data_IF_044535797752
#
_entry.id   IF_044535797752
#
_cell.length_a   1.000
_cell.length_b   1.000
_cell.length_c   1.000
_cell.angle_alpha   90.00
_cell.angle_beta   90.00
_cell.angle_gamma   90.00
#
_symmetry.space_group_name_H-M   'P 1'
#
loop_
_entity.id
_entity.type
_entity.pdbx_description
1 polymer ?
#
# COMPACT_ATOMS: atom_id res chain seq x y z
N UNK A 1 -17.85 -15.76 33.08
CA UNK A 1 -17.13 -16.05 31.79
C UNK A 1 -16.26 -15.17 31.04
N UNK A 2 -15.14 -16.00 31.60
CA UNK A 2 -13.70 -15.20 31.36
C UNK A 2 -13.65 -15.76 29.91
N UNK A 3 -14.30 -14.14 28.48
CA UNK A 3 -13.74 -14.29 27.49
C UNK A 3 -12.33 -14.12 27.40
N UNK A 4 -11.55 -15.21 27.06
CA UNK A 4 -9.93 -15.41 26.72
C UNK A 4 -10.00 -14.55 25.17
N UNK A 5 -9.29 -13.53 25.77
CA UNK A 5 -8.70 -12.53 24.50
C UNK A 5 -7.44 -13.44 24.05
N UNK A 6 -7.71 -13.85 22.71
CA UNK A 6 -6.76 -14.67 21.58
C UNK A 6 -5.62 -13.54 22.06
N UNK A 7 -4.75 -13.76 22.33
CA UNK A 7 -3.17 -12.99 22.19
C UNK A 7 -3.12 -12.79 20.69
N UNK A 8 -3.75 -11.74 20.35
CA UNK A 8 -3.06 -11.49 18.71
C UNK A 8 -1.85 -11.39 19.27
N UNK A 9 -0.70 -12.01 18.37
CA UNK A 9 0.03 -11.76 17.97
C UNK A 9 0.82 -10.88 17.31
N UNK A 10 1.21 -9.47 17.57
CA UNK A 10 1.07 -8.85 16.48
C UNK A 10 2.58 -8.84 15.54
N UNK A 11 2.29 -8.78 14.50
CA UNK A 11 2.80 -9.03 13.17
C UNK A 11 4.80 -8.10 13.08
N UNK A 12 5.36 -8.63 13.36
CA UNK A 12 6.71 -7.89 13.30
C UNK A 12 7.07 -7.15 11.89
N UNK A 13 7.66 -6.27 11.89
CA UNK A 13 7.69 -5.55 10.62
C UNK A 13 8.81 -6.32 9.94
N UNK A 14 10.04 -7.25 10.57
CA UNK A 14 10.93 -8.02 9.93
C UNK A 14 9.86 -8.91 9.04
N UNK A 15 8.83 -9.39 9.46
CA UNK A 15 8.42 -10.44 8.78
C UNK A 15 7.69 -9.34 7.26
N UNK A 16 7.09 -8.51 7.55
CA UNK A 16 6.36 -8.28 5.97
C UNK A 16 7.83 -7.48 5.34
N UNK A 17 9.18 -7.26 5.80
CA UNK A 17 10.20 -6.76 5.44
C UNK A 17 10.83 -8.06 5.04
N UNK A 18 11.00 -9.57 5.10
CA UNK A 18 11.26 -10.76 4.46
C UNK A 18 10.40 -10.73 3.33
N UNK A 19 9.09 -10.64 3.80
CA UNK A 19 7.77 -11.13 2.74
C UNK A 19 8.49 -10.09 1.60
N UNK A 20 8.80 -8.53 1.22
CA UNK A 20 8.63 -7.88 0.73
C UNK A 20 10.38 -8.65 -0.42
N UNK A 21 11.18 -8.81 0.49
CA UNK A 21 12.59 -9.24 -0.27
C UNK A 21 12.10 -10.56 -0.99
N UNK A 22 11.41 -11.50 -0.32
CA UNK A 22 10.68 -12.47 -1.21
C UNK A 22 10.31 -12.55 -2.00
N UNK A 23 9.01 -11.80 -2.66
CA UNK A 23 8.16 -10.80 -3.62
C UNK A 23 9.72 -10.21 -4.69
N UNK A 24 10.43 -9.83 -3.97
CA UNK A 24 11.49 -8.89 -4.91
C UNK A 24 12.55 -10.39 -5.75
N UNK A 25 12.66 -11.23 -4.83
CA UNK A 25 13.24 -12.35 -5.56
C UNK A 25 12.85 -13.12 -6.38
N UNK A 26 11.52 -13.39 -6.45
CA UNK A 26 10.63 -13.84 -7.15
C UNK A 26 10.27 -13.69 -8.82
N UNK A 27 10.88 -14.34 -10.20
CA UNK A 27 10.85 -13.74 -11.02
C UNK A 27 9.51 -13.91 -11.64
N UNK A 28 8.39 -14.64 -10.98
CA UNK A 28 6.99 -15.31 -11.75
C UNK A 28 5.93 -14.28 -10.78
N UNK A 29 4.95 -13.38 -11.69
CA UNK A 29 3.92 -12.91 -11.06
C UNK A 29 3.23 -13.40 -9.97
N UNK A 30 2.70 -14.64 -10.62
CA UNK A 30 2.02 -15.48 -10.02
C UNK A 30 2.93 -16.04 -8.55
N UNK A 31 3.93 -16.48 -8.78
CA UNK A 31 4.75 -16.11 -7.07
C UNK A 31 4.55 -15.45 -6.42
N UNK A 32 4.99 -14.41 -6.73
CA UNK A 32 5.06 -12.79 -6.17
C UNK A 32 2.86 -13.01 -5.45
N UNK A 33 2.22 -12.89 -6.01
CA UNK A 33 1.14 -13.05 -5.75
C UNK A 33 0.67 -14.05 -4.58
N UNK A 34 1.60 -15.40 -4.72
CA UNK A 34 1.09 -16.44 -3.86
C UNK A 34 1.71 -15.82 -2.51
N UNK A 35 3.04 -15.69 -2.76
CA UNK A 35 3.80 -15.08 -1.21
C UNK A 35 2.95 -13.81 -0.42
N UNK A 36 2.54 -13.22 -1.36
CA UNK A 36 1.37 -12.41 -0.67
C UNK A 36 0.53 -12.54 -0.10
N UNK A 37 -0.20 -13.83 -0.60
CA UNK A 37 -1.56 -13.99 -0.38
C UNK A 37 -1.28 -14.41 1.07
N UNK A 38 -0.25 -15.53 0.69
CA UNK A 38 0.04 -16.20 1.97
C UNK A 38 0.03 -15.16 3.26
N UNK A 39 0.93 -14.24 3.64
CA UNK A 39 1.66 -13.18 4.52
C UNK A 39 0.07 -12.35 4.93
N UNK A 40 -0.50 -12.06 3.88
CA UNK A 40 -1.84 -10.99 4.08
C UNK A 40 -2.86 -12.19 4.87
N UNK A 41 -3.11 -13.23 4.24
CA UNK A 41 -4.55 -14.44 5.42
C UNK A 41 -3.69 -14.62 6.67
N UNK A 42 -2.39 -14.55 7.22
CA UNK A 42 -2.62 -14.77 8.59
C UNK A 42 -2.27 -13.47 9.26
N UNK A 43 -2.67 -12.27 8.83
CA UNK A 43 -2.65 -10.34 9.62
C UNK A 43 -3.73 -10.64 10.55
N UNK A 44 -4.00 -9.92 11.70
CA UNK A 44 -4.84 -9.22 12.39
C UNK A 44 -5.70 -8.34 11.68
N UNK A 45 -6.50 -8.24 12.08
CA UNK A 45 -7.60 -7.02 11.09
C UNK A 45 -7.15 -5.91 10.94
N UNK A 46 -6.51 -5.66 12.64
CA UNK A 46 -6.21 -4.30 12.33
C UNK A 46 -4.47 -4.02 11.85
N UNK A 47 -4.12 -4.18 11.57
CA UNK A 47 -3.08 -4.87 10.70
C UNK A 47 -2.57 -4.64 9.71
N UNK A 48 -3.90 -5.09 8.89
CA UNK A 48 -4.14 -4.86 6.87
C UNK A 48 -4.01 -4.20 6.35
N UNK A 49 -4.56 -3.15 6.66
CA UNK A 49 -4.70 -1.43 6.18
C UNK A 49 -2.75 -0.95 6.35
N UNK A 50 -2.32 -1.34 7.76
CA UNK A 50 -1.34 -1.16 7.90
C UNK A 50 -0.14 -1.70 6.74
N UNK A 51 -0.18 -2.77 7.21
CA UNK A 51 0.78 -3.56 6.10
C UNK A 51 0.44 -3.57 4.84
N UNK A 52 -0.59 -3.55 3.98
CA UNK A 52 -1.24 -3.06 2.52
C UNK A 52 -0.41 -1.79 2.11
N UNK A 53 -0.82 -0.82 2.89
CA UNK A 53 -0.38 0.61 2.89
C UNK A 53 1.27 0.67 2.40
N UNK A 54 1.90 0.06 3.51
CA UNK A 54 3.68 -0.49 3.97
C UNK A 54 3.66 -1.14 2.37
N UNK A 55 3.79 -2.17 1.38
CA UNK A 55 3.77 -3.10 0.75
C UNK A 55 3.79 -2.57 -0.57
N UNK A 56 2.36 -1.12 -0.73
CA UNK A 56 1.86 0.02 -1.91
C UNK A 56 2.82 0.79 -1.49
N UNK A 57 3.76 0.90 -1.00
CA UNK A 57 4.53 2.43 -0.90
C UNK A 57 4.27 3.69 -0.20
N UNK A 58 3.23 3.17 0.76
CA UNK A 58 2.20 4.54 1.39
C UNK A 58 2.43 4.12 2.60
N UNK A 59 2.11 5.70 3.15
CA UNK A 59 1.02 5.19 4.64
C UNK A 59 0.19 5.35 4.70
N UNK A 60 -0.84 4.66 5.62
CA UNK A 60 -2.07 5.38 6.58
C UNK A 60 -2.11 6.71 6.10
N UNK A 61 -1.41 7.66 6.79
CA UNK A 61 -1.12 8.85 7.48
C UNK A 61 -1.29 9.56 6.80
N UNK A 62 -0.45 9.15 5.02
CA UNK A 62 0.20 10.04 3.85
C UNK A 62 1.35 10.56 4.23
N UNK A 63 1.08 11.94 3.71
CA UNK A 63 2.87 12.78 4.40
C UNK A 63 3.01 13.15 5.09
N UNK A 64 3.68 12.64 5.89
CA UNK A 64 4.18 13.03 7.30
C UNK A 64 5.10 14.39 7.30
N UNK A 65 5.25 14.68 6.65
CA UNK A 65 6.24 15.80 6.21
C UNK A 65 7.86 15.45 6.57
N UNK A 66 8.29 14.48 6.25
CA UNK A 66 9.47 14.46 6.09
C UNK A 66 10.23 14.29 4.34
N UNK A 67 11.21 15.34 4.60
CA UNK A 67 11.93 15.34 3.25
C UNK A 67 13.35 14.73 3.09
N UNK A 68 13.68 14.72 2.29
CA UNK A 68 14.91 14.32 1.78
C UNK A 68 16.51 14.52 2.77
N UNK A 69 16.25 15.36 3.57
CA UNK A 69 17.33 15.75 4.21
C UNK A 69 17.26 15.24 5.33
N UNK A 70 16.10 15.12 5.57
CA UNK A 70 15.56 14.43 7.33
C UNK A 70 16.06 13.04 7.05
N UNK A 71 15.70 11.97 5.80
CA UNK A 71 15.97 10.62 5.68
C UNK A 71 17.48 10.59 5.10
N UNK A 72 18.16 11.79 5.23
CA UNK A 72 19.78 11.52 4.98
C UNK A 72 20.85 11.63 6.18
N UNK A 73 19.66 12.07 7.16
CA UNK A 73 20.52 12.44 8.83
C UNK A 73 19.83 10.81 9.35
N UNK A 74 19.15 10.42 9.01
CA UNK A 74 18.71 9.07 10.15
C UNK A 74 19.37 7.60 9.00
N UNK A 75 19.81 7.58 7.86
CA UNK A 75 20.83 6.53 7.66
C UNK A 75 21.74 6.21 7.91
N UNK A 76 22.48 7.02 9.22
CA UNK A 76 23.41 6.35 9.65
C UNK A 76 23.56 6.19 11.26
N UNK A 77 22.04 6.07 11.42
CA UNK A 77 21.20 5.00 12.76
C UNK A 77 22.14 3.40 12.35
N UNK A 78 22.70 3.53 13.73
CA UNK A 78 23.12 2.04 14.14
C UNK A 78 21.60 1.02 14.29
N UNK A 79 22.26 -0.20 13.29
CA UNK A 79 20.89 -1.20 13.61
C UNK A 79 20.90 -2.10 14.86
N UNK A 80 19.82 -2.29 15.10
CA UNK A 80 19.56 -3.33 16.51
C UNK A 80 19.96 -4.84 15.80
N UNK A 81 20.21 -5.48 16.86
CA UNK A 81 20.63 -6.71 16.99
C UNK A 81 19.59 -7.67 16.50
N UNK A 82 18.70 -7.50 17.13
CA UNK A 82 17.21 -8.99 16.87
C UNK A 82 15.77 -7.51 16.72
N UNK A 83 14.71 -7.99 16.04
CA UNK A 83 13.67 -7.27 15.41
C UNK A 83 12.97 -7.85 17.00
N UNK A 84 12.07 -6.25 16.81
CA UNK A 84 11.22 -5.99 17.72
C UNK A 84 10.26 -4.96 17.70
N UNK A 85 10.24 -4.48 16.33
CA UNK A 85 9.31 -3.51 15.96
C UNK A 85 7.66 -4.37 15.11
N UNK A 86 7.05 -4.08 15.79
CA UNK A 86 5.54 -4.72 15.35
C UNK A 86 5.20 -3.39 14.02
N UNK A 87 4.08 -3.83 13.52
CA UNK A 87 3.70 -3.32 12.45
C UNK A 87 3.06 -1.96 12.91
N UNK A 88 2.01 -2.11 14.16
CA UNK A 88 1.22 -1.13 15.13
C UNK A 88 1.66 -0.29 15.55
N UNK A 89 2.93 -0.61 16.15
CA UNK A 89 4.21 0.11 16.50
C UNK A 89 4.88 0.99 15.81
N UNK A 90 5.44 0.71 14.67
CA UNK A 90 5.57 1.48 13.52
C UNK A 90 4.48 2.50 12.68
N UNK A 91 3.45 2.55 12.50
CA UNK A 91 2.52 2.84 12.62
C UNK A 91 1.98 4.20 13.15
N UNK A 92 2.01 3.60 15.00
CA UNK A 92 1.49 4.50 15.45
C UNK A 92 2.93 5.58 16.02
N UNK A 93 4.39 5.09 15.70
CA UNK A 93 5.56 6.40 14.96
C UNK A 93 5.19 7.24 13.99
N UNK A 94 4.66 6.77 13.23
CA UNK A 94 4.37 7.51 12.26
C UNK A 94 3.18 8.41 12.63
N UNK A 95 2.36 8.02 12.87
CA UNK A 95 1.11 8.66 13.42
C UNK A 95 1.87 10.14 14.19
N UNK A 96 2.66 9.74 14.87
CA UNK A 96 3.65 10.69 15.87
C UNK A 96 4.04 12.19 15.23
N UNK A 97 4.68 11.03 14.29
CA UNK A 97 5.87 12.25 13.55
C UNK A 97 5.16 13.03 12.63
N UNK A 98 4.28 12.77 11.93
CA UNK A 98 2.60 13.64 11.34
C UNK A 98 1.99 14.19 12.25
N UNK A 99 1.63 14.17 13.16
CA UNK A 99 0.64 15.06 14.08
C UNK A 99 1.67 16.10 14.97
N UNK A 100 3.62 16.07 14.60
CA UNK A 100 4.44 17.50 15.18
C UNK A 100 4.33 18.17 14.18
N UNK A 101 4.24 19.70 14.98
CA UNK A 101 3.84 20.82 14.02
C UNK A 101 4.61 21.93 15.02
N UNK A 102 4.62 23.24 14.21
CA UNK A 102 5.35 24.27 15.46
C UNK A 102 6.98 24.58 14.80
N UNK A 103 7.51 25.23 15.44
CA UNK A 103 8.61 25.68 15.47
C UNK A 103 9.86 24.59 16.27
N UNK A 104 10.63 24.12 15.23
CA UNK A 104 11.74 23.10 15.80
C UNK A 104 11.23 22.11 15.26
N UNK A 105 9.81 21.43 14.45
CA UNK A 105 8.96 20.30 14.24
C UNK A 105 10.10 19.79 13.08
N UNK A 106 10.73 20.06 12.23
CA UNK A 106 11.72 19.30 11.79
C UNK A 106 12.58 18.57 12.54
N UNK A 107 13.46 19.35 13.38
CA UNK A 107 14.35 18.62 14.25
C UNK A 107 13.80 17.76 15.09
N UNK A 108 12.49 17.72 16.04
CA UNK A 108 11.91 16.45 16.55
C UNK A 108 11.23 15.36 15.43
N UNK A 109 10.79 15.75 14.17
CA UNK A 109 10.56 14.45 13.37
C UNK A 109 11.50 13.97 13.17
N UNK A 110 13.17 14.39 12.88
CA UNK A 110 14.03 13.74 12.75
C UNK A 110 14.64 13.03 14.24
N UNK A 111 14.75 13.48 15.14
CA UNK A 111 14.81 12.62 16.16
C UNK A 111 14.00 11.57 16.38
N UNK A 112 12.14 11.68 16.23
CA UNK A 112 11.75 10.64 16.81
C UNK A 112 12.22 9.11 15.26
N UNK A 113 12.34 9.70 14.16
CA UNK A 113 12.53 9.01 13.48
C UNK A 113 14.08 7.66 13.63
N UNK A 114 15.20 8.61 14.10
CA UNK A 114 15.95 8.68 14.40
C UNK A 114 15.89 7.18 15.44
N UNK A 115 14.81 7.51 16.77
CA UNK A 115 14.70 6.43 17.83
C UNK A 115 13.86 5.33 17.00
N UNK A 116 13.03 5.50 16.44
CA UNK A 116 12.68 4.11 15.61
C UNK A 116 13.69 4.04 14.66
N UNK A 117 14.78 4.18 14.34
CA UNK A 117 15.51 3.21 13.59
C UNK A 117 16.38 2.83 14.15
N UNK A 118 17.03 3.34 15.37
CA UNK A 118 17.83 2.63 16.32
C UNK A 118 16.92 1.26 16.64
N UNK A 119 16.05 1.19 17.18
CA UNK A 119 15.60 -0.02 17.28
C UNK A 119 14.78 -1.00 16.41
N UNK A 120 14.68 -0.51 14.85
CA UNK A 120 15.06 -1.95 13.75
C UNK A 120 16.31 -2.49 13.24
N UNK A 121 16.27 -3.80 13.29
CA UNK A 121 17.50 -4.49 12.46
C UNK A 121 17.67 -3.86 11.12
N UNK A 122 18.49 -4.34 10.45
CA UNK A 122 19.34 -3.84 9.16
C UNK A 122 18.18 -3.69 8.09
N UNK A 123 17.62 -4.63 8.16
CA UNK A 123 16.51 -5.17 6.98
C UNK A 123 15.30 -4.87 7.05
N UNK A 124 14.84 -4.11 8.40
CA UNK A 124 14.14 -3.01 8.96
C UNK A 124 14.10 -2.04 8.45
N UNK A 125 15.56 -1.62 8.93
CA UNK A 125 15.99 -0.16 8.44
C UNK A 125 15.71 0.64 6.69
N UNK A 126 16.43 -0.64 5.78
CA UNK A 126 16.59 -0.44 4.11
C UNK A 126 14.76 -0.58 4.45
N UNK A 127 14.05 -1.13 4.46
CA UNK A 127 12.53 -1.30 4.29
C UNK A 127 12.14 0.07 4.38
N UNK A 128 12.18 0.67 6.13
CA UNK A 128 11.38 1.54 6.46
C UNK A 128 12.05 2.83 5.19
N UNK A 129 13.41 3.23 4.97
CA UNK A 129 13.74 4.39 4.44
C UNK A 129 13.28 4.48 3.26
N UNK A 130 12.97 3.02 2.30
CA UNK A 130 12.10 2.54 1.19
C UNK A 130 10.90 3.51 1.19
N UNK A 131 10.20 2.94 2.35
CA UNK A 131 8.76 3.02 2.77
C UNK A 131 8.89 4.92 2.75
N UNK A 132 9.68 5.14 3.51
CA UNK A 132 9.38 6.62 3.82
C UNK A 132 10.08 7.56 2.13
N UNK A 133 10.49 7.15 1.47
CA UNK A 133 10.66 7.76 0.20
C UNK A 133 9.46 7.77 -1.09
N UNK A 134 8.53 6.51 -0.41
CA UNK A 134 7.22 5.98 -1.15
C UNK A 134 7.42 5.29 -1.89
N UNK A 135 8.85 4.30 -2.23
CA UNK A 135 8.94 3.60 -2.97
C UNK A 135 9.81 2.00 -2.21
N UNK A 136 8.86 0.74 -2.07
CA UNK A 136 9.30 -0.25 -2.05
C UNK A 136 10.21 -1.40 -2.67
N UNK A 137 10.33 -0.98 -4.02
CA UNK A 137 10.71 -1.58 -5.32
C UNK A 137 11.15 -3.07 -5.12
N UNK A 138 10.14 -3.58 -4.74
CA UNK A 138 10.04 -4.97 -4.68
C UNK A 138 9.35 -5.53 -5.89
N UNK A 139 9.15 -4.42 -6.71
CA UNK A 139 8.96 -4.91 -8.33
C UNK A 139 7.36 -5.88 -8.12
N UNK A 140 6.26 -5.72 -6.99
CA UNK A 140 4.76 -5.73 -7.23
C UNK A 140 4.50 -4.41 -7.09
N UNK A 141 3.81 -3.96 -7.65
CA UNK A 141 2.58 -3.01 -8.19
C UNK A 141 1.49 -3.33 -7.29
N UNK A 142 0.67 -2.17 -6.80
CA UNK A 142 -0.74 -2.30 -6.47
C UNK A 142 -1.30 -3.70 -7.23
N UNK A 143 -1.34 -3.43 -8.32
CA UNK A 143 -2.15 -4.59 -8.96
C UNK A 143 -1.70 -5.71 -8.83
N UNK A 144 -0.31 -6.08 -8.25
CA UNK A 144 -0.08 -7.59 -7.97
C UNK A 144 -0.59 -7.87 -6.16
N UNK A 145 -0.54 -6.76 -5.26
CA UNK A 145 -1.04 -6.61 -3.97
C UNK A 145 -2.62 -6.58 -4.21
N UNK A 146 -2.73 -6.31 -5.16
CA UNK A 146 -4.60 -6.69 -5.42
C UNK A 146 -5.00 -7.78 -5.38
N UNK A 147 -4.25 -8.68 -6.43
CA UNK A 147 -4.72 -9.90 -6.68
C UNK A 147 -4.02 -11.00 -5.81
N UNK A 148 -3.05 -10.22 -4.80
CA UNK A 148 -3.05 -11.02 -3.86
C UNK A 148 -3.89 -11.28 -3.08
N UNK A 149 -4.78 -10.06 -2.61
CA UNK A 149 -5.86 -9.70 -1.42
C UNK A 149 -6.77 -10.03 -1.71
N UNK A 150 -7.48 -10.50 -3.38
CA UNK A 150 -8.52 -11.05 -3.77
C UNK A 150 -7.73 -12.52 -3.37
N UNK A 151 -7.08 -13.17 -3.73
CA UNK A 151 -6.38 -14.38 -3.66
C UNK A 151 -6.66 -15.00 -2.16
N UNK A 152 -6.18 -14.23 -1.19
CA UNK A 152 -5.99 -14.24 0.12
C UNK A 152 -7.89 -14.18 0.90
N UNK A 153 -8.49 -13.88 0.57
CA UNK A 153 -10.09 -12.91 0.44
C UNK A 153 -10.54 -14.50 0.12
N UNK A 154 -10.45 -14.84 -1.02
CA UNK A 154 -11.21 -16.12 -2.14
C UNK A 154 -12.04 -15.56 -2.78
N UNK A 155 -12.16 -13.93 -3.15
CA UNK A 155 -12.75 -13.22 -3.97
C UNK A 155 -12.28 -13.31 -5.30
N UNK A 156 -13.79 -12.99 -5.98
CA UNK A 156 -13.10 -12.41 -7.69
C UNK A 156 -12.14 -11.23 -7.63
N UNK A 157 -10.99 -11.19 -8.60
CA UNK A 157 -9.99 -10.08 -8.73
C UNK A 157 -10.49 -8.49 -9.26
N UNK A 158 -11.50 -8.76 -10.33
CA UNK A 158 -12.57 -7.66 -10.55
C UNK A 158 -12.94 -7.14 -9.73
N UNK A 159 -13.64 -7.71 -8.69
CA UNK A 159 -14.67 -7.38 -7.38
C UNK A 159 -13.79 -6.30 -6.43
N UNK A 160 -12.66 -6.91 -6.20
CA UNK A 160 -11.82 -5.88 -5.69
C UNK A 160 -11.24 -4.91 -6.14
N UNK A 161 -10.66 -4.98 -7.54
CA UNK A 161 -10.13 -4.29 -8.03
C UNK A 161 -11.51 -2.45 -8.51
N UNK A 162 -12.89 -3.02 -8.51
CA UNK A 162 -13.76 -2.14 -8.53
C UNK A 162 -13.79 -1.50 -7.10
N UNK A 163 -13.77 -2.30 -6.20
CA UNK A 163 -14.09 -1.71 -4.90
C UNK A 163 -12.59 -0.51 -4.51
N UNK A 164 -11.43 -0.62 -4.83
CA UNK A 164 -10.39 -0.25 -5.25
C UNK A 164 -10.50 0.98 -6.07
N UNK A 165 -10.98 0.82 -7.02
CA UNK A 165 -11.42 2.29 -7.53
C UNK A 165 -12.47 3.22 -7.14
N UNK A 166 -13.37 2.69 -6.70
CA UNK A 166 -14.45 3.54 -5.67
C UNK A 166 -13.67 4.09 -4.96
N UNK A 167 -12.98 3.44 -3.73
CA UNK A 167 -12.62 3.87 -2.47
C UNK A 167 -11.03 4.65 -2.79
N UNK A 168 -10.49 4.44 -3.54
CA UNK A 168 -9.55 5.73 -4.19
C UNK A 168 -8.24 5.22 -3.70
N UNK A 169 -8.31 3.71 -3.03
CA UNK A 169 -6.74 3.04 -2.29
C UNK A 169 -7.15 1.81 -1.78
N UNK A 170 -6.15 1.31 -1.64
CA UNK A 170 -6.25 -0.61 -1.62
C UNK A 170 -6.29 -0.84 0.09
N UNK A 171 -5.66 0.24 0.66
CA UNK A 171 -5.59 -0.08 1.91
C UNK A 171 -7.21 -0.62 2.44
N UNK A 172 -7.98 0.30 2.69
CA UNK A 172 -9.23 0.22 3.53
C UNK A 172 -10.26 -1.15 2.81
N UNK A 173 -9.43 -1.22 1.51
CA UNK A 173 -10.44 -2.28 0.91
C UNK A 173 -9.79 -3.42 1.14
N UNK A 174 -8.70 -3.45 1.20
CA UNK A 174 -8.10 -5.25 1.42
C UNK A 174 -8.46 -5.28 3.04
N UNK A 175 -9.01 -4.58 3.89
CA UNK A 175 -9.45 -4.47 5.30
C UNK A 175 -10.92 -5.16 5.17
N UNK A 176 -11.52 -4.78 4.43
CA UNK A 176 -13.09 -5.77 4.32
C UNK A 176 -12.75 -6.73 3.71
N UNK A 177 -11.76 -6.78 2.53
CA UNK A 177 -11.95 -7.99 1.93
C UNK A 177 -11.56 -9.04 2.66
N UNK A 178 -10.40 -9.05 3.39
CA UNK A 178 -10.16 -9.95 4.15
C UNK A 178 -10.16 -10.18 5.86
N UNK A 179 -10.79 -9.17 5.95
CA UNK A 179 -11.40 -9.24 7.64
C UNK A 179 -13.57 -9.60 7.58
N UNK A 180 -14.04 -9.16 6.49
CA UNK A 180 -15.09 -9.57 6.14
C UNK A 180 -15.71 -10.60 5.21
N UNK A 181 -16.66 -10.29 3.99
CA UNK A 181 -17.39 -11.22 3.59
C UNK A 181 -17.40 -10.22 1.55
N UNK A 182 -17.82 -11.07 0.58
CA UNK A 182 -18.31 -10.13 -0.07
C UNK A 182 -19.00 -9.43 -0.23
N UNK A 183 -20.37 -9.64 -0.17
CA UNK A 183 -21.36 -8.48 0.38
C UNK A 183 -20.37 -6.64 0.99
N UNK A 184 -19.85 -7.30 1.91
CA UNK A 184 -19.53 -6.33 2.15
C UNK A 184 -18.43 -4.59 1.59
N UNK A 185 -17.78 -5.45 0.33
CA UNK A 185 -17.30 -4.74 -0.55
C UNK A 185 -18.46 -4.09 -1.27
N UNK A 186 -19.97 -4.38 -1.10
CA UNK A 186 -20.76 -3.09 -1.97
C UNK A 186 -20.49 -2.30 -0.90
N UNK A 187 -20.12 -1.98 0.25
CA UNK A 187 -19.72 -0.45 0.82
C UNK A 187 -19.11 0.56 -0.04
N UNK A 188 -17.91 0.14 -1.19
CA UNK A 188 -17.00 0.82 -1.73
C UNK A 188 -18.17 1.45 -2.89
N UNK A 189 -19.04 2.41 -2.62
CA UNK A 189 -19.80 2.60 -4.06
C UNK A 189 -19.49 4.10 -4.63
N UNK A 190 -19.98 4.85 -5.53
CA UNK A 190 -19.71 6.29 -6.01
C UNK A 190 -20.30 6.84 -4.84
N UNK A 191 -20.02 8.04 -4.51
CA UNK A 191 -20.01 9.21 -3.63
C UNK A 191 -20.03 10.41 -3.83
N UNK A 192 -20.93 11.11 -3.61
CA UNK A 192 -20.20 12.88 -4.17
C UNK A 192 -19.15 13.44 -2.79
N UNK A 193 -18.27 14.19 -3.97
CA UNK A 193 -17.33 14.49 -3.49
C UNK A 193 -15.97 13.13 -2.72
N UNK A 194 -16.29 12.45 -3.55
CA UNK A 194 -14.79 10.76 -2.92
C UNK A 194 -14.69 10.61 -4.59
N UNK A 195 -12.93 10.81 -4.20
CA UNK A 195 -12.75 10.93 -6.23
C UNK A 195 -12.31 9.69 -6.21
N UNK A 196 -12.75 9.46 -7.59
CA UNK A 196 -12.53 7.85 -8.13
C UNK A 196 -11.20 7.55 -9.23
N UNK A 197 -10.76 6.61 -9.14
CA UNK A 197 -9.23 6.47 -10.14
C UNK A 197 -9.71 7.34 -11.16
N UNK A 198 -9.17 7.98 -12.19
CA UNK A 198 -9.45 8.19 -13.63
C UNK A 198 -9.37 7.03 -14.17
N UNK A 199 -10.15 6.86 -15.49
CA UNK A 199 -9.88 5.83 -16.76
C UNK A 199 -8.98 6.53 -17.17
N UNK A 200 -7.80 5.45 -17.52
CA UNK A 200 -6.57 5.88 -18.22
C UNK A 200 -7.05 5.56 -19.82
N UNK A 201 -6.52 5.69 -20.80
CA UNK A 201 -6.61 5.13 -22.17
C UNK A 201 -5.37 5.04 -22.36
N UNK A 202 -5.83 3.76 -22.96
CA UNK A 202 -4.88 2.66 -23.72
C UNK A 202 -4.08 3.24 -24.98
N UNK A 203 -2.90 3.16 -25.26
CA UNK A 203 -2.43 3.84 -26.17
C UNK A 203 -2.58 2.65 -27.81
N UNK A 204 -2.68 3.12 -28.96
CA UNK A 204 -3.03 2.51 -29.97
C UNK A 204 -1.78 3.17 -30.83
N UNK A 205 -0.98 1.95 -31.79
CA UNK A 205 0.17 2.46 -32.45
C UNK A 205 -0.35 3.55 -33.62
N UNK A 206 -1.32 3.42 -34.37
CA UNK A 206 -1.55 3.88 -35.44
C UNK A 206 -2.96 4.39 -35.11
N UNK A 207 -3.98 5.22 -35.91
CA UNK A 207 -5.01 5.37 -36.00
C UNK A 207 -5.99 4.22 -36.23
N UNK A 208 -5.44 3.42 -37.89
CA UNK A 208 -6.39 1.73 -38.16
C UNK A 208 -6.39 0.74 -36.82
N UNK A 209 -5.36 0.78 -36.41
CA UNK A 209 -4.89 0.05 -35.14
C UNK A 209 -6.02 0.26 -34.26
N UNK A 210 -6.21 1.81 -33.78
CA UNK A 210 -7.28 2.36 -32.62
C UNK A 210 -8.77 1.78 -33.50
N UNK A 211 -8.96 2.23 -34.47
CA UNK A 211 -9.91 1.47 -35.11
C UNK A 211 -10.27 0.33 -35.25
N UNK A 212 -9.58 -0.16 -35.70
CA UNK A 212 -9.43 -1.83 -35.68
C UNK A 212 -9.97 -2.37 -34.14
N UNK A 213 -9.34 -2.16 -32.92
CA UNK A 213 -9.89 -2.30 -31.67
C UNK A 213 -10.92 -1.46 -31.45
N UNK A 214 -11.33 -0.61 -31.89
CA UNK A 214 -12.66 0.00 -31.77
C UNK A 214 -13.91 -0.76 -32.34
N UNK A 215 -13.55 -0.90 -33.75
CA UNK A 215 -14.58 -2.15 -34.67
C UNK A 215 -15.01 -3.61 -33.59
N UNK A 216 -14.45 -3.83 -32.98
CA UNK A 216 -14.31 -5.27 -32.28
C UNK A 216 -15.47 -4.66 -30.92
N UNK A 217 -15.96 -3.58 -30.81
CA UNK A 217 -16.67 -3.49 -29.29
C UNK A 217 -17.75 -2.87 -29.91
N UNK A 218 -19.03 -3.29 -30.08
CA UNK A 218 -20.04 -3.24 -30.17
C UNK A 218 -21.11 -1.83 -29.66
N UNK A 219 -20.12 -1.01 -29.39
CA UNK A 219 -21.08 0.41 -28.22
C UNK A 219 -20.59 1.47 -28.64
N UNK A 220 -21.16 2.50 -28.95
CA UNK A 220 -21.01 3.98 -29.73
C UNK A 220 -20.26 4.77 -28.50
N UNK A 221 -19.38 5.38 -29.26
CA UNK A 221 -18.30 5.96 -28.70
C UNK A 221 -17.93 7.73 -29.36
N UNK A 222 -17.61 8.68 -29.03
CA UNK A 222 -17.74 9.80 -29.60
C UNK A 222 -16.35 10.00 -29.37
N UNK A 223 -15.76 10.54 -30.37
CA UNK A 223 -14.55 11.02 -30.66
C UNK A 223 -13.99 12.39 -29.74
N UNK A 224 -12.71 12.17 -28.95
CA UNK A 224 -12.93 13.64 -28.20
C UNK A 224 -11.18 13.98 -28.63
N UNK A 225 -10.98 14.97 -28.63
CA UNK A 225 -9.65 15.78 -28.74
C UNK A 225 -9.36 15.57 -27.32
N UNK A 226 -7.70 14.85 -27.12
CA UNK A 226 -7.02 14.47 -25.90
C UNK A 226 -5.68 16.02 -26.06
N UNK A 227 -6.59 17.13 -24.91
CA UNK A 227 -5.92 18.56 -24.74
C UNK A 227 -4.61 18.07 -23.76
N UNK A 228 -3.79 18.80 -24.00
CA UNK A 228 -2.38 19.10 -23.33
C UNK A 228 -2.13 20.00 -22.30
N UNK A 229 -3.68 19.61 -21.37
CA UNK A 229 -3.41 20.52 -19.84
C UNK A 229 -3.78 19.01 -18.63
N UNK A 230 -3.25 19.64 -17.62
CA UNK A 230 -3.50 18.70 -16.58
C UNK A 230 -4.83 18.25 -16.14
N UNK A 231 -5.39 17.65 -16.18
CA UNK A 231 -6.82 17.45 -15.62
C UNK A 231 -6.67 17.22 -14.01
N UNK A 232 -7.79 18.28 -13.91
CA UNK A 232 -8.29 18.64 -12.19
C UNK A 232 -9.52 17.28 -12.15
N UNK A 233 -8.55 17.40 -10.68
CA UNK A 233 -9.82 16.09 -10.07
C UNK A 233 -10.40 16.94 -9.11
#
# INVERSE_FOLDING_TARGET
MTNGAATVTDTLLGDLAATSRDVREASRRLDKVGRLAAFLGRLGAEEIEIAVSFLCGSLPQGRIGVGFSALSEVRSVPAASAPVLTLAAVDSAFERVAATRGRGSTAARVQQLRDLLARATRDEQDFLVRLLQGEIRQGALESVITDAVARAAGLPAARVRRAVMMAGGLGSVARVALAGTDPDLSRFSLRMFHPVQPMLAQSADSVDDALAQWRSTTSWTAPAFKYTRTRQR
#
